data_IF_385633823925
#
_entry.id   IF_385633823925
#
_cell.length_a   1.000
_cell.length_b   1.000
_cell.length_c   1.000
_cell.angle_alpha   90.00
_cell.angle_beta   90.00
_cell.angle_gamma   90.00
#
_symmetry.space_group_name_H-M   'P 1'
#
loop_
_entity.id
_entity.type
_entity.pdbx_description
1 polymer ?
#
# COMPACT_ATOMS: atom_id res chain seq x y z
N UNK A 1 17.22 18.77 20.32
CA UNK A 1 16.06 17.69 20.21
C UNK A 1 15.69 18.11 18.44
N UNK A 2 15.72 16.51 17.45
CA UNK A 2 15.65 17.22 16.02
C UNK A 2 14.68 16.96 15.52
N UNK A 3 13.42 17.41 15.04
CA UNK A 3 12.10 17.19 14.70
C UNK A 3 12.54 17.01 12.78
N UNK A 4 12.06 16.23 12.40
CA UNK A 4 12.45 15.76 11.25
C UNK A 4 10.56 16.01 10.66
N UNK A 5 11.05 17.20 9.62
CA UNK A 5 9.75 17.49 8.92
C UNK A 5 9.74 17.22 7.53
N UNK A 6 9.03 15.90 7.56
CA UNK A 6 9.03 15.26 6.20
C UNK A 6 7.44 15.87 5.72
N UNK A 7 7.93 17.04 4.83
CA UNK A 7 6.67 17.30 4.40
C UNK A 7 5.64 16.54 3.42
N UNK A 8 6.03 15.95 2.43
CA UNK A 8 6.05 14.71 1.73
C UNK A 8 7.20 13.54 1.37
N UNK A 9 6.60 12.31 1.63
CA UNK A 9 7.55 11.20 1.73
C UNK A 9 7.10 9.79 0.48
N UNK A 10 6.01 10.24 -0.22
CA UNK A 10 5.20 9.15 -1.00
C UNK A 10 4.55 10.39 -1.95
N UNK A 11 4.48 11.36 -2.02
CA UNK A 11 3.32 12.51 -2.88
C UNK A 11 2.12 12.06 -2.99
N UNK A 12 0.98 11.35 -1.96
CA UNK A 12 0.04 10.93 -2.17
C UNK A 12 -0.67 11.19 -1.12
N UNK A 13 -0.01 11.48 -0.13
CA UNK A 13 -0.77 11.72 1.34
C UNK A 13 -1.86 12.25 1.16
N UNK A 14 -2.60 13.17 0.55
CA UNK A 14 -3.96 13.55 0.61
C UNK A 14 -4.95 13.04 0.26
N UNK A 15 -4.31 11.69 -1.25
CA UNK A 15 -5.34 10.29 -1.28
C UNK A 15 -5.34 9.26 -0.35
N UNK A 16 -4.81 9.15 0.34
CA UNK A 16 -4.65 8.21 1.49
C UNK A 16 -5.42 8.61 2.27
N UNK A 17 -5.13 10.09 3.06
CA UNK A 17 -5.94 10.70 3.64
C UNK A 17 -7.85 10.54 3.60
N UNK A 18 -7.86 10.87 2.01
CA UNK A 18 -9.34 10.89 1.67
C UNK A 18 -9.75 9.90 1.27
N UNK A 19 -9.21 8.51 1.10
CA UNK A 19 -9.46 7.50 0.75
C UNK A 19 -9.88 6.89 2.06
N UNK A 20 -9.43 7.32 3.05
CA UNK A 20 -9.14 6.49 4.43
C UNK A 20 -10.24 5.53 4.88
N UNK A 21 -10.20 4.27 5.10
CA UNK A 21 -11.61 3.50 5.61
C UNK A 21 -11.90 3.67 7.32
N UNK A 22 -12.90 3.41 8.00
CA UNK A 22 -13.04 3.93 9.31
C UNK A 22 -13.19 2.08 9.39
N UNK A 23 -11.98 1.59 10.20
CA UNK A 23 -11.55 0.20 10.93
C UNK A 23 -12.04 0.01 12.16
N UNK A 24 -12.59 -0.80 12.84
CA UNK A 24 -12.44 -1.13 14.41
C UNK A 24 -11.13 -2.18 14.74
N UNK A 25 -10.31 -1.48 15.06
CA UNK A 25 -9.04 -2.17 15.50
C UNK A 25 -8.90 -2.71 17.02
N UNK A 26 -10.07 -2.64 18.04
CA UNK A 26 -10.06 -2.76 19.03
C UNK A 26 -11.88 -2.64 19.40
N UNK A 27 -12.16 -3.32 20.42
CA UNK A 27 -13.68 -3.31 20.60
C UNK A 27 -13.98 -1.85 21.07
N UNK A 28 -14.95 -1.51 20.32
CA UNK A 28 -15.23 0.63 20.62
C UNK A 28 -14.15 1.29 20.01
N UNK A 29 -13.46 0.92 19.42
CA UNK A 29 -12.11 1.77 18.83
C UNK A 29 -12.02 1.76 17.38
N UNK A 30 -12.87 2.84 16.29
CA UNK A 30 -12.40 2.83 15.22
C UNK A 30 -11.69 4.01 14.75
N UNK A 31 -10.81 3.65 14.13
CA UNK A 31 -9.87 4.66 13.51
C UNK A 31 -9.73 4.83 11.80
N UNK A 32 -9.53 5.77 11.07
CA UNK A 32 -9.56 6.01 9.75
C UNK A 32 -8.26 5.41 9.52
N UNK A 33 -7.86 4.66 8.71
CA UNK A 33 -6.63 3.53 8.20
C UNK A 33 -6.55 3.73 6.78
N UNK A 34 -5.47 3.82 6.15
CA UNK A 34 -5.02 3.51 4.81
C UNK A 34 -5.45 2.49 4.30
N UNK A 35 -6.16 2.22 3.37
CA UNK A 35 -6.50 1.24 2.29
C UNK A 35 -5.56 0.34 1.88
N UNK A 36 -5.58 -1.18 1.27
CA UNK A 36 -4.90 -2.03 1.26
C UNK A 36 -4.12 -2.03 -0.03
N UNK A 37 -4.59 -1.08 -1.25
CA UNK A 37 -4.07 -0.61 -2.38
C UNK A 37 -2.99 -0.04 -1.97
N UNK A 38 -2.89 1.44 -1.32
CA UNK A 38 -2.15 2.24 -0.83
C UNK A 38 -1.40 2.19 0.39
N UNK A 39 -1.48 0.92 0.97
CA UNK A 39 -0.57 0.29 1.95
C UNK A 39 0.48 -0.54 0.71
N UNK A 40 0.06 -1.18 0.12
CA UNK A 40 0.79 -1.77 -1.24
C UNK A 40 1.73 -1.22 -1.62
N UNK A 41 1.08 0.53 -2.91
CA UNK A 41 2.23 1.23 -3.29
C UNK A 41 3.10 2.07 -2.23
N UNK A 42 2.87 2.27 -0.51
CA UNK A 42 3.66 2.71 -0.21
C UNK A 42 4.80 1.56 0.38
N UNK A 43 4.77 0.52 0.81
CA UNK A 43 5.04 -0.73 1.01
C UNK A 43 6.41 -0.83 -0.41
N UNK A 44 5.96 -1.06 -1.54
CA UNK A 44 6.99 -0.87 -2.83
C UNK A 44 7.59 0.20 -3.26
N UNK A 45 7.40 1.68 -2.70
CA UNK A 45 8.38 2.41 -2.84
C UNK A 45 9.33 2.71 -1.57
N UNK A 46 8.91 1.90 -0.12
CA UNK A 46 10.05 1.94 0.64
C UNK A 46 10.94 1.05 0.36
N UNK A 47 10.63 0.09 -0.02
CA UNK A 47 11.16 -1.61 0.27
C UNK A 47 12.58 -1.12 -0.38
N UNK A 48 13.19 -1.96 0.98
CA UNK A 48 14.76 -2.28 1.15
C UNK A 48 14.80 -3.82 1.33
N UNK A 49 15.66 -4.42 0.32
CA UNK A 49 15.60 -6.51 0.46
C UNK A 49 16.59 -6.21 1.40
N UNK A 50 18.09 -5.30 0.92
CA UNK A 50 19.38 -5.67 1.72
C UNK A 50 18.92 -5.12 3.51
N UNK A 51 18.71 -4.26 3.86
CA UNK A 51 18.97 -3.61 4.97
C UNK A 51 17.19 -3.90 5.85
N UNK A 52 16.28 -4.45 5.24
CA UNK A 52 15.02 -4.63 5.96
C UNK A 52 14.13 -5.68 5.45
N UNK A 53 14.73 -6.83 5.76
CA UNK A 53 13.70 -7.95 5.45
C UNK A 53 12.91 -7.91 5.24
N UNK A 54 12.08 -7.35 6.12
CA UNK A 54 10.29 -7.67 6.67
C UNK A 54 9.74 -7.08 5.47
N UNK A 55 10.61 -6.07 4.65
CA UNK A 55 9.54 -5.45 3.81
C UNK A 55 9.12 -6.18 2.65
N UNK A 56 9.75 -7.26 2.59
CA UNK A 56 9.52 -8.57 1.58
C UNK A 56 8.09 -9.28 2.28
N UNK A 57 8.56 -9.48 3.35
CA UNK A 57 7.08 -10.71 4.19
C UNK A 57 5.83 -9.20 4.12
N UNK A 58 5.83 -8.15 4.74
CA UNK A 58 4.87 -7.36 4.17
C UNK A 58 4.11 -7.16 3.22
N UNK A 59 4.72 -7.39 2.17
CA UNK A 59 4.26 -7.02 1.15
C UNK A 59 3.70 -8.74 0.63
N UNK A 60 3.74 -9.63 0.88
CA UNK A 60 3.24 -10.88 0.99
C UNK A 60 2.01 -11.25 1.54
N UNK A 61 2.30 -10.86 3.12
CA UNK A 61 0.34 -10.35 3.69
C UNK A 61 -0.02 -9.59 3.31
N UNK A 62 0.56 -8.57 2.25
CA UNK A 62 -0.72 -7.50 1.93
C UNK A 62 -1.38 -8.74 0.37
N UNK A 63 -0.56 -9.21 -0.38
CA UNK A 63 -0.82 -10.05 -1.26
C UNK A 63 -1.73 -10.54 -1.17
N UNK A 64 -1.73 -11.49 0.01
CA UNK A 64 -2.83 -12.48 0.31
C UNK A 64 -3.95 -12.17 0.69
N UNK A 65 -4.19 -10.82 1.31
CA UNK A 65 -5.88 -10.45 1.43
C UNK A 65 -6.00 -9.68 0.69
N UNK A 66 -5.44 -8.98 -0.41
CA UNK A 66 -5.33 -7.89 -1.40
C UNK A 66 -6.45 -8.39 -2.60
N UNK A 67 -7.34 -7.68 -2.84
CA UNK A 67 -8.82 -7.63 -4.04
C UNK A 67 -8.18 -7.43 -5.44
N UNK A 68 -8.55 -7.44 -6.05
CA UNK A 68 -8.50 -6.76 -7.40
C UNK A 68 -8.53 -5.57 -7.77
N UNK A 69 -9.63 -4.88 -6.50
CA UNK A 69 -10.07 -3.36 -6.11
C UNK A 69 -8.58 -2.90 -6.20
N UNK A 70 -7.87 -3.39 -4.72
CA UNK A 70 -7.01 -2.95 -4.17
C UNK A 70 -6.00 -2.90 -5.30
N UNK A 71 -5.53 -3.81 -5.94
CA UNK A 71 -4.60 -3.74 -6.58
C UNK A 71 -5.08 -2.91 -8.16
N UNK A 72 -5.88 -2.71 -8.36
CA UNK A 72 -6.08 -1.26 -8.99
C UNK A 72 -5.79 0.32 -8.42
N UNK A 73 -6.67 -0.11 -7.28
CA UNK A 73 -6.13 1.40 -6.56
C UNK A 73 -4.67 1.75 -6.25
N UNK A 74 -4.18 0.54 -5.59
CA UNK A 74 -2.38 0.07 -5.55
C UNK A 74 -1.60 1.13 -7.24
N UNK A 75 -2.27 0.12 -8.45
CA UNK A 75 -1.82 0.33 -9.76
C UNK A 75 -2.06 2.46 -10.08
N UNK A 76 -3.21 3.08 -9.30
CA UNK A 76 -3.45 4.23 -9.48
C UNK A 76 -2.73 4.95 -8.62
N UNK A 77 -2.25 4.51 -7.33
CA UNK A 77 -1.22 4.99 -6.64
C UNK A 77 -0.16 5.23 -6.83
N UNK A 78 0.79 4.52 -7.68
CA UNK A 78 1.86 4.40 -7.81
C UNK A 78 2.06 5.32 -9.47
N UNK A 79 0.87 5.16 -9.96
CA UNK A 79 0.60 6.19 -11.19
C UNK A 79 1.23 7.56 -10.40
N UNK A 80 -0.06 8.10 -9.65
CA UNK A 80 0.38 9.46 -9.03
C UNK A 80 2.07 9.66 -8.65
N UNK A 81 2.50 8.70 -7.85
CA UNK A 81 3.41 8.70 -7.04
C UNK A 81 4.90 9.33 -8.32
N UNK A 82 4.86 8.41 -9.22
CA UNK A 82 5.41 8.68 -10.62
C UNK A 82 5.04 9.34 -11.08
N UNK A 83 4.19 9.80 -11.03
CA UNK A 83 3.35 11.09 -12.53
C UNK A 83 4.22 12.75 -11.48
N UNK A 84 4.01 12.29 -9.79
CA UNK A 84 4.64 13.81 -9.08
C UNK A 84 6.02 13.61 -8.96
N UNK A 85 7.27 12.34 -9.28
CA UNK A 85 8.43 11.74 -8.78
C UNK A 85 8.83 11.68 -7.54
N UNK A 86 7.88 11.11 -7.40
CA UNK A 86 8.23 10.71 -5.96
C UNK A 86 8.65 9.13 -6.08
N UNK A 87 8.84 8.37 -6.99
CA UNK A 87 9.45 6.98 -7.18
C UNK A 87 10.54 6.61 -6.90
N UNK A 88 11.51 7.26 -6.41
CA UNK A 88 13.14 7.52 -6.10
C UNK A 88 13.87 6.45 -6.99
N UNK A 89 13.48 6.80 -8.41
CA UNK A 89 14.44 6.24 -9.37
C UNK A 89 13.78 4.62 -9.97
N UNK A 90 12.73 4.23 -9.18
CA UNK A 90 12.14 2.60 -9.15
C UNK A 90 11.14 2.31 -10.20
N UNK A 91 11.34 1.41 -10.68
CA UNK A 91 9.90 1.21 -11.58
C UNK A 91 8.99 0.53 -10.82
N UNK A 92 8.38 1.04 -10.55
CA UNK A 92 6.77 0.88 -9.00
C UNK A 92 5.63 -0.12 -10.26
N UNK A 93 5.83 0.08 -11.19
CA UNK A 93 5.18 -0.81 -11.81
C UNK A 93 5.20 -1.81 -12.16
N UNK A 94 6.40 -1.96 -12.39
CA UNK A 94 7.08 -3.77 -13.06
C UNK A 94 6.91 -4.40 -11.33
N UNK A 95 7.25 -3.55 -9.99
CA UNK A 95 7.44 -4.05 -8.81
C UNK A 95 5.98 -4.59 -8.35
N UNK A 96 5.08 -3.79 -9.03
CA UNK A 96 3.48 -4.37 -8.63
C UNK A 96 3.40 -5.59 -9.60
N UNK A 97 3.82 -5.99 -10.51
CA UNK A 97 3.60 -6.89 -11.60
C UNK A 97 3.93 -7.96 -11.28
N UNK A 98 4.92 -7.81 -10.35
CA UNK A 98 6.06 -8.93 -9.80
C UNK A 98 5.46 -9.57 -8.67
N UNK A 99 3.83 -8.79 -7.94
CA UNK A 99 3.90 -8.97 -6.59
C UNK A 99 3.43 -10.49 -6.56
N UNK A 100 3.00 -11.67 -5.54
CA UNK A 100 2.39 -12.59 -5.56
C UNK A 100 0.91 -11.91 -6.23
N UNK A 101 0.01 -12.63 -6.44
CA UNK A 101 -1.21 -12.52 -7.05
C UNK A 101 -2.41 -13.47 -5.89
N UNK A 102 -3.02 -11.97 -5.47
CA UNK A 102 -4.13 -13.34 -4.46
C UNK A 102 -4.30 -14.82 -4.68
N UNK A 103 -4.74 -15.23 -3.72
CA UNK A 103 -5.46 -16.09 -4.17
C UNK A 103 -6.87 -16.29 -5.40
N UNK A 104 -7.02 -17.19 -6.07
CA UNK A 104 -7.94 -16.76 -6.88
C UNK A 104 -9.62 -17.33 -5.61
N UNK A 105 -9.49 -16.68 -5.32
CA UNK A 105 -11.33 -17.21 -4.43
C UNK A 105 -12.15 -17.64 -5.05
N UNK A 106 -12.54 -18.82 -4.91
CA UNK A 106 -13.80 -19.25 -5.41
C UNK A 106 -14.73 -18.53 -4.38
N UNK A 107 -16.05 -18.29 -5.22
CA UNK A 107 -17.07 -17.31 -4.60
C UNK A 107 -17.17 -17.01 -3.35
N UNK A 108 -17.95 -15.90 -3.35
CA UNK A 108 -17.90 -15.39 -2.13
C UNK A 108 -19.51 -16.05 -1.09
N UNK A 109 -18.54 -16.96 -0.53
CA UNK A 109 -19.87 -17.97 0.32
C UNK A 109 -19.67 -17.04 1.82
N UNK A 110 -20.98 -16.63 2.25
CA UNK A 110 -21.73 -16.71 3.12
C UNK A 110 -20.90 -16.83 4.51
N UNK A 111 -20.77 -15.99 5.54
CA UNK A 111 -21.04 -15.91 6.58
C UNK A 111 -21.45 -14.05 7.48
#
# INVERSE_FOLDING_TARGET
MVVDLLFASSGIEPEIVGAAEQLEIFPGLIMPVARTGHLIALKLLARDDERRPQDSADLRSLAEVATASDLTDAAEAIRLITARGFNRDRDLAELLADMPKPPSNGSPHER
#
